data_IF_070196891014
#
_entry.id   IF_070196891014
#
_cell.length_a   1.000
_cell.length_b   1.000
_cell.length_c   1.000
_cell.angle_alpha   90.00
_cell.angle_beta   90.00
_cell.angle_gamma   90.00
#
_symmetry.space_group_name_H-M   'P 1'
#
loop_
_entity.id
_entity.type
_entity.pdbx_description
1 polymer ?
#
# COMPACT_ATOMS: atom_id res chain seq x y z
N UNK A 1 9.07 5.44 -8.67
CA UNK A 1 8.74 5.34 -7.84
C UNK A 1 7.79 4.23 -6.61
N UNK A 2 7.25 4.35 -5.47
CA UNK A 2 7.52 3.14 -4.75
C UNK A 2 6.20 2.69 -5.24
N UNK A 3 6.23 0.87 -5.28
CA UNK A 3 5.05 0.07 -5.96
C UNK A 3 4.66 -0.60 -4.56
N UNK A 4 5.14 -0.94 -3.55
CA UNK A 4 4.40 -1.46 -2.70
C UNK A 4 6.07 -2.34 -1.43
N UNK A 5 5.20 -2.11 -0.14
CA UNK A 5 5.74 -2.70 0.44
C UNK A 5 5.20 -4.36 1.04
N UNK A 6 5.58 -5.37 0.64
CA UNK A 6 5.29 -6.73 0.48
C UNK A 6 5.62 -7.43 2.02
N UNK A 7 4.90 -8.37 2.95
CA UNK A 7 6.01 -9.12 3.79
C UNK A 7 6.29 -10.06 3.09
N UNK A 8 7.24 -10.53 3.72
CA UNK A 8 8.04 -11.63 3.43
C UNK A 8 8.70 -12.66 4.83
N UNK A 9 8.61 -13.79 5.21
CA UNK A 9 9.38 -14.80 5.78
C UNK A 9 10.55 -15.39 5.22
N UNK A 10 10.67 -15.16 4.26
CA UNK A 10 11.82 -16.05 3.18
C UNK A 10 12.54 -15.06 2.15
N UNK A 11 13.69 -15.83 2.14
CA UNK A 11 14.58 -14.95 1.56
C UNK A 11 14.92 -15.14 -0.30
N UNK A 12 13.79 -16.23 -0.44
CA UNK A 12 12.57 -16.24 -1.78
C UNK A 12 11.58 -16.20 -2.12
N UNK A 13 11.50 -15.03 -3.10
CA UNK A 13 9.83 -14.41 -3.07
C UNK A 13 8.92 -15.24 -3.04
N UNK A 14 8.17 -15.21 -1.68
CA UNK A 14 6.88 -15.43 -1.20
C UNK A 14 6.00 -14.52 -0.65
N UNK A 15 5.51 -13.95 -1.65
CA UNK A 15 4.62 -12.62 -1.23
C UNK A 15 3.40 -13.01 -0.82
N UNK A 16 3.17 -13.53 0.60
CA UNK A 16 1.81 -13.50 1.15
C UNK A 16 1.05 -12.21 0.62
N UNK A 17 -0.52 -12.58 0.03
CA UNK A 17 -1.21 -12.06 -0.03
C UNK A 17 -2.68 -11.70 0.36
N UNK A 18 -3.46 -10.86 0.75
CA UNK A 18 -5.18 -10.86 0.92
C UNK A 18 -5.20 -11.79 2.04
N UNK A 19 -4.35 -11.51 3.20
CA UNK A 19 -4.39 -12.25 4.76
C UNK A 19 -5.57 -11.60 5.41
N UNK A 20 -6.06 -12.32 6.24
CA UNK A 20 -7.09 -11.94 7.28
C UNK A 20 -6.70 -10.27 8.06
N UNK A 21 -7.74 -9.26 8.16
CA UNK A 21 -7.00 -8.15 9.13
C UNK A 21 -7.95 -7.15 8.90
N UNK A 22 -7.48 -5.98 9.09
CA UNK A 22 -8.10 -4.51 8.96
C UNK A 22 -8.03 -3.99 7.83
N UNK A 23 -9.56 -4.14 6.95
CA UNK A 23 -9.56 -3.18 5.33
C UNK A 23 -8.93 -1.88 5.65
N UNK A 24 -8.29 -1.27 4.20
CA UNK A 24 -7.61 -0.05 4.39
C UNK A 24 -8.34 1.09 5.07
N UNK A 25 -8.20 2.14 5.48
CA UNK A 25 -8.65 3.60 5.94
C UNK A 25 -8.09 4.78 5.79
N UNK A 26 -8.57 4.98 4.64
CA UNK A 26 -8.20 6.57 4.64
C UNK A 26 -7.83 7.66 5.87
N UNK A 27 -8.30 7.59 6.67
CA UNK A 27 -8.49 8.19 7.74
C UNK A 27 -7.53 7.95 8.30
N UNK A 28 -6.93 6.53 8.97
CA UNK A 28 -5.30 6.30 9.24
C UNK A 28 -4.03 6.66 8.53
N UNK A 29 -4.51 6.80 7.56
CA UNK A 29 -3.27 7.80 6.79
C UNK A 29 -2.91 9.19 6.94
N UNK A 30 -2.18 9.12 7.91
CA UNK A 30 -1.97 10.89 8.63
C UNK A 30 -1.44 11.66 7.75
N UNK A 31 -2.18 13.02 8.24
CA UNK A 31 -2.33 14.32 7.29
C UNK A 31 -0.75 14.44 6.74
N UNK A 32 -0.18 14.16 7.84
CA UNK A 32 1.52 14.89 7.02
C UNK A 32 2.27 13.87 5.98
N UNK A 33 1.39 12.17 6.54
CA UNK A 33 1.86 11.38 5.27
C UNK A 33 1.55 11.60 3.90
N UNK A 34 0.50 12.22 4.07
CA UNK A 34 -0.60 12.23 2.65
C UNK A 34 0.13 12.96 1.67
N UNK A 35 0.71 13.72 1.83
CA UNK A 35 2.17 14.47 1.27
C UNK A 35 3.36 13.85 0.68
N UNK A 36 4.04 13.10 1.37
CA UNK A 36 4.89 12.62 0.81
C UNK A 36 4.55 11.07 0.43
N UNK A 37 3.36 10.75 -0.04
CA UNK A 37 2.99 9.44 -0.39
C UNK A 37 2.34 9.96 -1.59
N UNK A 38 2.14 11.12 -1.82
CA UNK A 38 1.96 11.17 -3.03
C UNK A 38 2.71 11.77 -4.24
N UNK A 39 4.01 11.96 -3.69
CA UNK A 39 5.04 12.25 -4.18
C UNK A 39 6.11 11.21 -4.29
N UNK A 40 6.13 10.14 -3.46
CA UNK A 40 6.68 9.08 -3.36
C UNK A 40 5.98 7.77 -3.63
N UNK A 41 4.85 7.82 -3.43
CA UNK A 41 3.83 6.10 -3.50
C UNK A 41 2.70 7.14 -4.59
N UNK A 42 2.78 7.52 -5.60
CA UNK A 42 1.96 8.10 -6.56
C UNK A 42 1.04 6.45 -7.33
N UNK A 43 0.24 6.31 -7.76
CA UNK A 43 -0.64 5.77 -8.45
C UNK A 43 -0.14 6.60 -10.12
N UNK A 44 0.88 5.88 -10.47
CA UNK A 44 1.65 6.17 -12.13
C UNK A 44 0.51 5.44 -13.44
N UNK A 45 -0.37 4.62 -13.19
CA UNK A 45 -1.37 4.11 -14.61
C UNK A 45 -2.13 4.83 -14.34
N UNK A 46 -3.36 4.92 -13.39
CA UNK A 46 -4.54 5.68 -13.32
C UNK A 46 -4.80 6.85 -12.42
N UNK A 47 -4.00 7.79 -12.16
CA UNK A 47 -3.57 8.70 -11.43
C UNK A 47 -4.80 8.90 -10.07
N UNK A 48 -4.98 7.52 -9.76
CA UNK A 48 -5.93 7.80 -8.01
C UNK A 48 -4.75 6.92 -7.39
N UNK A 49 -4.30 7.59 -6.42
CA UNK A 49 -3.25 7.36 -5.36
C UNK A 49 -3.78 6.77 -4.14
N UNK A 50 -5.41 7.04 -4.27
CA UNK A 50 -6.41 6.83 -2.46
C UNK A 50 -6.26 5.24 -3.20
N UNK A 51 -6.95 4.96 -4.05
CA UNK A 51 -7.37 3.71 -5.06
C UNK A 51 -5.86 2.50 -4.81
N UNK A 52 -4.84 3.23 -5.62
CA UNK A 52 -3.57 2.22 -5.52
C UNK A 52 -3.55 1.88 -4.17
N UNK A 53 -3.10 3.17 -2.75
CA UNK A 53 -3.08 2.74 -1.50
C UNK A 53 -3.72 1.84 -1.14
N UNK A 54 -5.16 1.57 -1.49
CA UNK A 54 -5.96 0.88 -0.93
C UNK A 54 -5.87 -0.63 -1.28
N UNK A 55 -5.48 -0.49 -2.35
CA UNK A 55 -5.34 -2.25 -3.63
C UNK A 55 -4.05 -2.74 -2.65
N UNK A 56 -3.05 -2.11 -2.42
CA UNK A 56 -1.65 -2.07 -1.56
C UNK A 56 -2.07 -2.64 -0.84
N UNK A 57 -2.65 -1.97 0.39
CA UNK A 57 -2.96 -2.37 2.03
C UNK A 57 -3.78 -3.67 2.04
N UNK A 58 -4.94 -3.66 1.27
CA UNK A 58 -5.99 -4.59 1.37
C UNK A 58 -5.01 -5.99 0.66
N UNK A 59 -4.52 -6.30 -0.35
CA UNK A 59 -3.33 -6.97 -0.94
C UNK A 59 -2.03 -7.53 0.01
N UNK A 60 -1.77 -6.36 0.51
CA UNK A 60 -0.04 -7.05 1.36
C UNK A 60 0.04 -6.60 2.51
N UNK A 61 -0.91 -5.63 3.37
CA UNK A 61 -0.38 -4.73 4.10
C UNK A 61 -1.49 -5.19 5.32
N UNK A 62 -2.37 -5.85 5.11
CA UNK A 62 -2.99 -5.81 6.16
C UNK A 62 -2.68 -7.28 7.16
#
# INVERSE_FOLDING_TARGET
TIHGLWPSNYSNPTKPSNCNGSRFNFTKVYPQLRTKLKKSWPDVESGNDTKFWESEWNKHGR
#
